data_IF_997816646700
#
_entry.id   IF_997816646700
#
_cell.length_a   1.000
_cell.length_b   1.000
_cell.length_c   1.000
_cell.angle_alpha   90.00
_cell.angle_beta   90.00
_cell.angle_gamma   90.00
#
_symmetry.space_group_name_H-M   'P 1'
#
loop_
_entity.id
_entity.type
_entity.pdbx_description
1 polymer ?
#
# COMPACT_ATOMS: atom_id res chain seq x y z
N UNK A 1 -13.24 6.71 2.43
CA UNK A 1 -12.29 5.67 3.00
C UNK A 1 -11.34 6.27 1.70
N UNK A 2 -10.47 6.20 1.82
CA UNK A 2 -8.76 7.19 0.85
C UNK A 2 -8.58 6.14 0.05
N UNK A 3 -8.34 6.22 -0.71
CA UNK A 3 -7.48 5.16 -2.27
C UNK A 3 -6.17 6.09 -2.65
N UNK A 4 -5.27 5.04 -3.17
CA UNK A 4 -3.91 5.21 -3.04
C UNK A 4 -3.22 4.35 -4.61
N UNK A 5 -2.72 4.97 -5.10
CA UNK A 5 -1.73 4.55 -6.24
C UNK A 5 -0.58 3.74 -5.43
N UNK A 6 0.07 2.71 -6.35
CA UNK A 6 0.92 1.74 -5.92
C UNK A 6 1.74 1.83 -6.77
N UNK A 7 3.06 2.26 -7.16
CA UNK A 7 3.95 2.10 -8.29
C UNK A 7 4.88 0.24 -7.76
N UNK A 8 5.44 -0.23 -8.98
CA UNK A 8 5.98 -1.70 -9.11
C UNK A 8 6.74 -1.75 -9.82
N UNK A 9 8.15 -2.36 -9.45
CA UNK A 9 8.78 -2.80 -10.54
C UNK A 9 9.72 -3.88 -10.22
N UNK A 10 10.11 -4.65 -11.39
CA UNK A 10 11.39 -5.72 -10.86
C UNK A 10 12.16 -5.02 -10.42
N UNK A 11 13.26 -5.73 -10.01
CA UNK A 11 14.75 -5.37 -9.97
C UNK A 11 15.42 -5.45 -10.96
N UNK A 12 16.36 -4.69 -11.97
CA UNK A 12 16.71 -5.07 -12.85
C UNK A 12 16.60 -3.85 -13.94
N UNK A 13 18.13 -3.60 -15.06
CA UNK A 13 18.07 -2.28 -15.43
C UNK A 13 17.05 -2.10 -16.78
N UNK A 14 16.25 -3.47 -17.35
CA UNK A 14 14.89 -3.06 -18.50
C UNK A 14 13.74 -3.28 -17.70
N UNK A 15 13.35 -3.14 -16.72
CA UNK A 15 11.98 -3.26 -16.08
C UNK A 15 11.47 -2.14 -15.91
N UNK A 16 10.40 -1.87 -16.81
CA UNK A 16 9.67 -0.61 -16.61
C UNK A 16 8.47 -0.50 -15.29
N UNK A 17 8.49 0.15 -14.79
CA UNK A 17 7.17 0.60 -14.10
C UNK A 17 5.61 0.79 -14.18
N UNK A 18 4.89 -0.58 -13.29
CA UNK A 18 3.60 -0.71 -13.62
C UNK A 18 3.37 0.23 -12.80
N UNK A 19 1.99 0.27 -12.56
CA UNK A 19 0.95 0.89 -11.94
C UNK A 19 -0.31 0.20 -11.37
N UNK A 20 -0.66 0.38 -9.83
CA UNK A 20 -1.74 -0.14 -9.37
C UNK A 20 -2.78 0.66 -8.91
N UNK A 21 -3.89 1.29 -9.58
CA UNK A 21 -5.02 2.48 -9.11
C UNK A 21 -5.65 1.82 -8.35
N UNK A 22 -6.67 2.87 -7.38
CA UNK A 22 -7.84 2.17 -6.35
C UNK A 22 -7.20 1.21 -5.56
N UNK A 23 -5.82 1.52 -4.84
CA UNK A 23 -5.88 0.46 -3.99
C UNK A 23 -6.61 1.01 -2.38
N UNK A 24 -7.03 0.22 -1.84
CA UNK A 24 -7.75 0.67 -0.05
C UNK A 24 -6.73 0.24 0.88
N UNK A 25 -6.62 -0.76 0.51
CA UNK A 25 -5.50 -1.98 1.64
C UNK A 25 -4.54 -2.52 0.45
N UNK A 26 -3.54 -2.73 1.63
CA UNK A 26 -2.42 -3.74 1.93
C UNK A 26 -1.72 -4.47 2.72
N UNK A 27 -0.97 -5.78 2.35
CA UNK A 27 -0.61 -5.97 3.60
C UNK A 27 0.16 -7.13 2.97
N UNK A 28 1.00 -8.13 3.59
CA UNK A 28 2.07 -9.13 3.50
C UNK A 28 1.21 -10.48 4.22
N UNK A 29 1.61 -11.58 3.26
CA UNK A 29 1.16 -12.96 3.16
C UNK A 29 1.96 -13.76 4.34
N UNK A 30 1.16 -14.45 4.63
CA UNK A 30 2.75 -15.15 5.75
C UNK A 30 3.47 -16.09 5.24
N UNK A 31 4.66 -15.89 5.83
CA UNK A 31 6.19 -16.17 5.31
C UNK A 31 6.97 -15.13 4.35
N UNK A 32 6.30 -13.70 4.02
CA UNK A 32 6.65 -12.84 3.80
C UNK A 32 6.92 -12.96 2.14
N UNK A 33 6.13 -14.17 1.10
CA UNK A 33 6.34 -14.55 -0.05
C UNK A 33 6.20 -13.50 -1.12
N UNK A 34 4.07 -13.16 -0.84
CA UNK A 34 4.04 -12.23 -1.41
C UNK A 34 3.42 -11.02 -0.36
N UNK A 35 3.08 -9.69 -1.59
CA UNK A 35 2.34 -8.37 -0.70
C UNK A 35 0.95 -8.89 -1.56
N UNK A 36 -0.04 -8.76 -0.34
CA UNK A 36 -1.26 -8.37 -1.52
C UNK A 36 -1.91 -6.76 -1.35
N UNK A 37 -2.70 -6.57 -1.82
CA UNK A 37 -3.55 -5.40 -2.21
C UNK A 37 -4.77 -5.59 -2.74
N UNK A 38 -5.62 -4.79 -1.99
CA UNK A 38 -7.21 -4.64 -1.67
C UNK A 38 -7.44 -3.57 -2.92
N UNK A 39 -8.19 -3.50 -3.71
CA UNK A 39 -8.52 -2.38 -4.80
C UNK A 39 -9.97 -1.92 -4.02
N UNK A 40 -10.70 -0.99 -5.06
CA UNK A 40 -11.76 -0.59 -4.55
C UNK A 40 -13.12 -1.39 -4.56
N UNK A 41 -12.69 -2.04 -5.62
CA UNK A 41 -13.93 -3.11 -6.26
C UNK A 41 -14.39 -4.52 -5.75
N UNK A 42 -13.51 -4.20 -4.33
CA UNK A 42 -12.76 -5.45 -3.58
C UNK A 42 -11.99 -6.74 -4.32
N UNK A 43 -11.33 -6.55 -5.67
CA UNK A 43 -10.83 -7.06 -5.71
C UNK A 43 -9.06 -7.25 -5.25
N UNK A 44 -8.84 -8.53 -5.32
CA UNK A 44 -7.36 -8.96 -4.62
C UNK A 44 -6.75 -9.38 -5.57
N UNK A 45 -5.43 -8.26 -5.40
CA UNK A 45 -4.10 -8.33 -6.35
C UNK A 45 -3.00 -9.05 -5.22
N UNK A 46 -2.38 -10.16 -5.94
CA UNK A 46 -1.22 -10.08 -4.95
C UNK A 46 0.09 -10.81 -6.51
N UNK A 47 1.26 -9.66 -5.46
CA UNK A 47 2.57 -9.42 -6.10
C UNK A 47 3.71 -10.32 -5.06
N UNK A 48 4.42 -10.74 -5.64
CA UNK A 48 6.01 -11.06 -4.96
C UNK A 48 6.20 -10.05 -3.96
N UNK A 49 7.29 -10.12 -3.38
CA UNK A 49 8.02 -9.18 -2.06
C UNK A 49 9.47 -8.68 -3.22
N UNK A 50 9.16 -9.32 -3.60
CA UNK A 50 11.35 -9.64 -4.41
C UNK A 50 10.78 -7.87 -5.58
N UNK A 51 9.71 -7.13 -5.98
CA UNK A 51 8.94 -6.56 -6.29
C UNK A 51 9.71 -5.33 -5.46
N UNK A 52 10.17 -4.46 -6.39
CA UNK A 52 10.76 -2.55 -5.62
C UNK A 52 8.54 -2.03 -5.77
N UNK A 53 8.32 -1.31 -4.39
CA UNK A 53 6.95 -1.23 -4.43
C UNK A 53 7.59 0.33 -3.96
N UNK A 54 6.53 1.80 -4.74
CA UNK A 54 7.11 3.00 -4.02
C UNK A 54 5.14 3.47 -4.02
N UNK A 55 4.58 3.73 -3.00
CA UNK A 55 3.48 4.41 -2.17
C UNK A 55 3.47 5.62 -2.58
N UNK A 56 2.05 5.92 -2.94
CA UNK A 56 1.52 7.25 -3.19
C UNK A 56 1.76 7.60 -1.37
N UNK A 57 1.40 9.38 -1.30
CA UNK A 57 1.30 9.99 -0.02
C UNK A 57 -0.34 9.24 0.29
N UNK A 58 -1.50 9.40 -0.56
CA UNK A 58 -2.87 8.57 0.20
C UNK A 58 -2.74 7.56 1.14
N UNK A 59 -1.43 6.49 0.84
CA UNK A 59 -1.33 5.37 1.96
C UNK A 59 -1.72 5.77 3.05
N UNK A 60 -0.34 7.16 3.52
CA UNK A 60 0.51 7.22 4.62
C UNK A 60 -1.38 8.11 5.59
N UNK A 61 -1.92 8.73 4.42
CA UNK A 61 -3.06 9.38 5.52
C UNK A 61 -4.31 8.37 5.63
N UNK A 62 -4.66 7.31 4.62
CA UNK A 62 -5.15 6.85 4.96
C UNK A 62 -4.88 5.27 5.80
N UNK A 63 -3.85 5.47 5.91
CA UNK A 63 -3.54 4.52 7.38
C UNK A 63 -3.86 5.89 8.44
N UNK A 64 -2.87 6.76 8.41
CA UNK A 64 -3.34 7.42 9.93
C UNK A 64 -4.99 7.85 10.03
N UNK A 65 -5.98 7.82 9.44
CA UNK A 65 -7.14 7.87 9.18
C UNK A 65 -7.96 6.98 9.77
N UNK A 66 -7.39 5.46 9.44
CA UNK A 66 -7.92 4.56 10.36
C UNK A 66 -7.31 4.28 11.66
N UNK A 67 -6.20 5.00 11.65
CA UNK A 67 -5.01 4.79 13.17
C UNK A 67 -6.09 5.68 14.22
N UNK A 68 -6.78 6.62 13.95
CA UNK A 68 -7.23 7.98 14.88
C UNK A 68 -8.81 7.18 14.50
N UNK A 69 -9.11 6.93 13.99
CA UNK A 69 -10.60 6.25 14.25
C UNK A 69 -10.51 4.48 15.20
N UNK A 70 -9.85 3.60 14.93
CA UNK A 70 -9.52 2.90 16.38
C UNK A 70 -8.97 3.71 17.52
N UNK A 71 -8.31 4.80 17.40
CA UNK A 71 -7.84 4.90 19.01
C UNK A 71 -9.05 6.05 19.63
N UNK A 72 -10.17 5.86 18.19
CA UNK A 72 -11.11 7.09 18.67
C UNK A 72 -10.80 8.51 19.47
N UNK A 73 -9.12 9.23 18.83
CA UNK A 73 -8.53 10.24 18.86
C UNK A 73 -7.97 10.87 17.97
N UNK A 74 -7.03 11.80 17.77
CA UNK A 74 -5.87 12.16 16.66
C UNK A 74 -5.23 11.89 17.44
N UNK A 75 -3.91 11.44 15.87
CA UNK A 75 -2.72 10.82 16.65
C UNK A 75 -1.95 11.84 15.78
N UNK A 76 -0.87 12.61 16.98
CA UNK A 76 0.17 13.50 16.57
C UNK A 76 1.52 12.48 16.21
N UNK A 77 1.92 13.10 14.57
CA UNK A 77 2.88 12.11 14.32
C UNK A 77 4.24 13.20 14.45
N UNK A 78 5.31 12.73 15.84
CA UNK A 78 6.30 13.58 16.13
C UNK A 78 7.43 13.11 15.21
N UNK A 79 7.95 14.53 14.33
CA UNK A 79 8.88 14.49 13.05
C UNK A 79 9.88 13.73 14.27
N UNK A 80 10.59 12.63 13.91
CA UNK A 80 11.95 11.86 13.77
C UNK A 80 13.13 12.58 13.38
#
# INVERSE_FOLDING_TARGET
MITYTVKYKRLGLFSCWKKLKKVKGDGLVENNISRFFILEDETRIELPVVLIFTFSKGRFYGIKERMEEEARQPISLKKG
#
